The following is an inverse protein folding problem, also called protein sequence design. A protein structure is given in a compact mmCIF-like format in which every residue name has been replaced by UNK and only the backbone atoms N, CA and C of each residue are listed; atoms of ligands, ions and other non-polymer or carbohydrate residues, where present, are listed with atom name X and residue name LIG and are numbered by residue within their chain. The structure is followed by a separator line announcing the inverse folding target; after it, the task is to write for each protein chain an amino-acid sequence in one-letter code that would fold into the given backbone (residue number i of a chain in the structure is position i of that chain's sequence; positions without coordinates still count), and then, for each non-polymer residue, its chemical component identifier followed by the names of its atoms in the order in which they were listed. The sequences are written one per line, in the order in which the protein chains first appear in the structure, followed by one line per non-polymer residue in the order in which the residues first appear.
data_IF_559241679392
#
_entry.id   IF_559241679392
#
_cell.length_a   1.000
_cell.length_b   1.000
_cell.length_c   1.000
_cell.angle_alpha   90.00
_cell.angle_beta   90.00
_cell.angle_gamma   90.00
#
_symmetry.space_group_name_H-M   'P 1'
#
loop_
_entity.id
_entity.type
_entity.pdbx_description
1 polymer ?
#
# COMPACT_ATOMS: atom_id res chain seq x y z
N UNK A 1 -11.71 -21.22 2.66
CA UNK A 1 -11.26 -20.80 1.61
C UNK A 1 -10.93 -21.48 0.12
N UNK A 2 -11.36 -20.70 -0.90
CA UNK A 2 -11.35 -21.44 -2.00
C UNK A 2 -9.33 -20.84 -2.26
N UNK A 3 -8.95 -21.58 -2.57
CA UNK A 3 -7.56 -21.88 -3.41
C UNK A 3 -7.40 -20.51 -4.29
N UNK A 4 -7.97 -20.21 -5.14
CA UNK A 4 -8.10 -18.94 -5.72
C UNK A 4 -8.05 -17.37 -5.00
N UNK A 5 -8.91 -17.83 -3.75
CA UNK A 5 -8.77 -16.81 -3.01
C UNK A 5 -7.35 -16.43 -2.54
N UNK A 6 -6.47 -17.46 -2.16
CA UNK A 6 -5.11 -16.95 -1.54
C UNK A 6 -4.44 -16.23 -2.79
N UNK A 7 -4.58 -16.76 -4.04
CA UNK A 7 -3.35 -16.34 -4.97
C UNK A 7 -4.03 -14.83 -5.13
N UNK A 8 -5.56 -14.36 -5.17
CA UNK A 8 -6.13 -13.58 -5.06
C UNK A 8 -5.62 -12.08 -3.88
N UNK A 9 -5.28 -12.83 -2.75
CA UNK A 9 -5.14 -12.55 -2.13
C UNK A 9 -3.67 -11.84 -1.97
N UNK A 10 -2.79 -12.42 -2.77
CA UNK A 10 -1.11 -12.39 -2.21
C UNK A 10 -0.89 -11.22 -3.68
N UNK A 11 -1.86 -10.90 -4.41
CA UNK A 11 -1.68 -10.21 -5.64
C UNK A 11 -2.28 -8.75 -5.38
N UNK A 12 -3.45 -8.93 -4.19
CA UNK A 12 -3.49 -7.49 -4.27
C UNK A 12 -2.96 -7.12 -3.10
N UNK A 13 -2.60 -7.45 -2.68
CA UNK A 13 -1.30 -7.22 -1.30
C UNK A 13 -0.09 -6.56 -1.89
N UNK A 14 0.12 -6.98 -2.67
CA UNK A 14 1.02 -6.18 -3.32
C UNK A 14 0.80 -5.14 -4.37
N UNK A 15 -0.39 -4.80 -5.23
CA UNK A 15 -0.97 -4.18 -5.33
C UNK A 15 -1.75 -2.54 -4.66
N UNK A 16 -1.65 -3.01 -3.27
CA UNK A 16 -2.01 -2.55 -2.06
C UNK A 16 -0.97 -1.55 -1.66
N UNK A 17 0.39 -2.68 -1.27
CA UNK A 17 2.04 -2.15 -0.58
C UNK A 17 2.36 -0.72 -1.69
N UNK A 18 2.02 -0.83 -3.31
CA UNK A 18 2.48 -0.03 -3.87
C UNK A 18 1.61 1.09 -3.81
N UNK A 19 0.29 1.43 -4.09
CA UNK A 19 -0.71 2.05 -3.63
C UNK A 19 -0.16 2.67 -2.17
N UNK A 20 -0.04 2.23 -1.14
CA UNK A 20 0.04 3.13 0.04
C UNK A 20 1.50 3.59 0.15
N UNK A 21 2.45 2.96 -0.02
CA UNK A 21 3.50 3.50 -0.75
C UNK A 21 3.85 4.77 -1.15
N UNK A 22 3.08 5.10 -2.41
CA UNK A 22 2.69 6.62 -3.35
C UNK A 22 2.13 7.31 -2.59
N UNK A 23 1.31 7.02 -1.49
CA UNK A 23 0.21 7.80 -0.11
C UNK A 23 1.61 8.41 0.42
N UNK A 24 2.03 6.89 1.07
CA UNK A 24 3.08 7.47 2.03
C UNK A 24 4.27 8.59 1.65
N UNK A 25 4.74 8.55 0.63
CA UNK A 25 5.80 9.25 0.24
C UNK A 25 5.27 10.53 -0.22
N UNK A 26 3.94 10.79 -0.83
CA UNK A 26 3.51 11.65 -0.75
C UNK A 26 3.11 12.25 0.47
N UNK A 27 2.09 11.88 1.34
CA UNK A 27 2.12 12.22 3.22
C UNK A 27 3.51 13.12 3.43
N UNK A 28 4.99 12.31 3.07
CA UNK A 28 6.02 12.92 3.67
C UNK A 28 6.43 14.08 3.12
N UNK A 29 6.52 14.13 2.17
CA UNK A 29 7.02 15.53 1.46
C UNK A 29 6.02 16.27 1.70
N UNK A 30 4.70 16.29 2.16
CA UNK A 30 3.99 17.65 2.31
C UNK A 30 4.16 17.77 4.14
N UNK A 31 4.39 16.73 4.98
CA UNK A 31 5.09 16.77 6.13
C UNK A 31 6.29 18.14 6.40
N UNK A 32 7.08 17.35 5.42
CA UNK A 32 8.88 18.35 5.14
C UNK A 32 8.01 19.58 4.77
N UNK A 33 7.66 19.96 3.38
CA UNK A 33 7.02 21.33 3.31
C UNK A 33 6.54 21.65 4.71
N UNK A 34 5.73 21.25 5.46
CA UNK A 34 4.77 22.33 6.53
C UNK A 34 6.28 22.21 7.51
N UNK A 35 7.09 21.63 7.97
CA UNK A 35 8.35 21.73 8.62
C UNK A 35 8.97 22.71 8.22
N UNK A 36 9.09 22.48 7.13
CA UNK A 36 10.06 23.75 6.61
C UNK A 36 9.36 25.41 6.92
N UNK A 37 8.24 25.58 6.66
CA UNK A 37 7.35 26.66 6.98
C UNK A 37 7.26 26.78 8.59
N UNK A 38 7.20 25.65 9.15
CA UNK A 38 7.09 25.98 10.98
C UNK A 38 8.76 26.35 11.17
N UNK A 39 9.64 26.18 10.65
CA UNK A 39 10.80 26.42 11.16
C UNK A 39 11.02 27.70 10.52
N UNK A 40 10.68 28.52 9.51
CA UNK A 40 10.97 29.67 8.96
C UNK A 40 10.01 30.37 9.47
N UNK A 41 9.04 30.32 10.33
CA UNK A 41 8.28 30.89 10.86
C UNK A 41 8.78 31.25 12.09
N UNK A 42 9.32 29.96 13.12
CA UNK A 42 10.43 30.38 14.17
C UNK A 42 11.30 30.79 14.11
N UNK A 43 11.99 31.65 12.95
CA UNK A 43 13.15 31.62 12.73
C UNK A 43 13.08 33.41 12.20
N UNK A 44 11.73 33.83 11.61
CA UNK A 44 12.04 34.91 11.24
C UNK A 44 10.51 35.91 11.61
N UNK A 45 10.03 34.93 12.12
CA UNK A 45 8.47 35.84 12.83
C UNK A 45 8.55 36.70 13.96
N UNK A 46 8.03 37.53 14.17
CA UNK A 46 8.16 38.08 15.80
C UNK A 46 7.44 37.83 16.36
N UNK A 47 7.52 36.28 17.37
CA UNK A 47 6.28 35.89 17.91
C UNK A 47 6.57 35.98 19.31
N UNK A 48 5.06 35.73 19.79
CA UNK A 48 5.19 36.46 21.31
C UNK A 48 5.12 34.81 21.93
N UNK A 49 5.14 34.64 23.35
CA UNK A 49 5.10 33.37 24.02
C UNK A 49 3.97 32.41 23.30
N UNK A 50 2.69 32.50 23.30
CA UNK A 50 1.67 32.12 23.05
C UNK A 50 1.95 31.39 21.89
N UNK A 51 1.97 31.85 20.87
CA UNK A 51 2.42 32.43 19.41
C UNK A 51 3.58 31.19 19.27
N UNK A 52 4.88 31.36 19.86
CA UNK A 52 5.43 30.11 19.81
C UNK A 52 5.20 28.92 20.31
N UNK A 53 4.35 29.07 21.46
CA UNK A 53 4.10 27.52 22.11
C UNK A 53 3.24 26.94 21.08
N UNK A 54 2.04 27.82 20.18
CA UNK A 54 1.20 27.21 19.20
C UNK A 54 2.17 26.26 18.23
N UNK A 55 2.74 27.12 17.77
CA UNK A 55 4.02 27.17 16.55
C UNK A 55 4.69 25.63 16.66
N UNK A 56 5.43 25.46 18.05
CA UNK A 56 6.19 24.17 18.26
C UNK A 56 5.16 23.37 18.78
N UNK A 57 4.21 23.25 18.81
CA UNK A 57 3.02 22.48 18.88
C UNK A 57 2.89 21.46 17.49
N UNK A 58 2.64 22.45 16.77
CA UNK A 58 1.96 22.35 15.39
C UNK A 58 3.51 21.36 14.42
N UNK A 59 4.47 22.01 14.77
CA UNK A 59 5.91 21.41 14.38
C UNK A 59 5.80 20.43 14.87
N UNK A 60 5.68 19.89 16.37
CA UNK A 60 6.09 18.64 16.78
C UNK A 60 5.02 18.01 16.39
N UNK A 61 4.09 17.99 15.84
CA UNK A 61 2.91 17.04 15.20
C UNK A 61 3.02 16.75 14.22
N UNK A 62 3.54 17.48 13.20
CA UNK A 62 4.31 17.78 11.72
C UNK A 62 5.44 16.48 11.58
N UNK A 63 6.22 16.32 12.67
CA UNK A 63 7.25 15.39 12.82
C UNK A 63 6.81 14.02 13.26
N UNK A 64 5.93 14.34 13.81
CA UNK A 64 5.13 12.77 14.13
C UNK A 64 4.50 12.51 13.28
N UNK A 65 4.17 12.74 12.38
CA UNK A 65 3.45 12.60 11.52
C UNK A 65 4.04 12.03 10.65
N UNK A 66 5.42 12.85 9.62
CA UNK A 66 6.48 12.63 9.14
C UNK A 66 6.83 11.07 9.26
N UNK A 67 7.45 11.17 10.58
CA UNK A 67 8.07 9.65 11.22
C UNK A 67 7.25 8.49 11.06
N UNK A 68 5.95 8.97 11.03
CA UNK A 68 4.76 7.63 10.50
C UNK A 68 4.78 7.18 9.10
N UNK A 69 4.88 7.97 8.32
CA UNK A 69 5.06 7.97 6.59
C UNK A 69 6.50 7.78 6.15
N UNK A 70 7.62 7.94 7.12
CA UNK A 70 8.68 7.58 6.84
C UNK A 70 8.91 6.10 6.74
N UNK A 71 8.21 5.79 8.52
CA UNK A 71 8.44 4.36 8.63
C UNK A 71 7.34 3.32 7.31
N UNK A 72 6.41 3.60 7.12
CA UNK A 72 5.64 3.28 6.53
C UNK A 72 6.33 2.91 4.98
N UNK A 73 6.82 4.06 4.08
CA UNK A 73 8.12 3.90 3.36
C UNK A 73 9.19 3.26 3.45
N UNK A 74 9.90 3.16 4.87
CA UNK A 74 11.15 2.10 5.07
C UNK A 74 10.40 0.78 5.03
N UNK A 75 9.51 0.30 5.22
CA UNK A 75 9.14 -1.02 5.33
C UNK A 75 8.29 -2.07 4.41
N UNK A 76 7.98 -0.60 3.01
CA UNK A 76 7.12 -0.66 2.09
C UNK A 76 7.96 -1.19 0.56
N UNK A 77 8.87 -0.42 0.85
CA UNK A 77 9.99 -0.27 -0.30
C UNK A 77 10.60 -1.43 -0.65
N UNK A 78 11.25 -2.44 0.03
CA UNK A 78 11.48 -3.55 -0.58
C UNK A 78 10.53 -4.23 -1.15
N UNK A 79 9.23 -4.18 -0.60
CA UNK A 79 7.83 -4.70 -1.24
C UNK A 79 7.68 -4.26 -2.90
N UNK A 80 7.92 -2.91 -2.74
CA UNK A 80 7.37 -2.34 -3.82
C UNK A 80 9.04 -2.90 -5.25
N UNK A 81 9.90 -2.49 -4.43
CA UNK A 81 11.45 -3.57 -5.55
C UNK A 81 10.81 -4.85 -5.77
N UNK A 82 10.08 -5.45 -5.02
CA UNK A 82 10.01 -6.90 -5.20
C UNK A 82 9.41 -6.63 -6.37
N UNK A 83 8.37 -5.93 -6.19
CA UNK A 83 7.29 -5.92 -7.76
C UNK A 83 7.53 -5.54 -8.86
N UNK A 84 8.85 -4.66 -9.08
CA UNK A 84 9.22 -3.92 -9.76
C UNK A 84 10.20 -4.76 -10.44
N UNK A 85 10.90 -5.41 -10.17
CA UNK A 85 11.88 -6.52 -10.52
C UNK A 85 11.45 -7.39 -11.78
N UNK A 86 11.66 -6.80 -13.21
CA UNK A 86 11.42 -7.14 -14.29
C UNK A 86 11.30 -8.88 -14.33
N UNK A 87 12.14 -9.36 -13.50
CA UNK A 87 11.63 -11.46 -13.45
C UNK A 87 10.51 -11.37 -12.56
N UNK A 88 9.85 -10.55 -11.12
CA UNK A 88 9.19 -10.93 -10.76
C UNK A 88 7.67 -10.37 -11.17
N UNK A 89 7.92 -9.25 -12.44
CA UNK A 89 6.84 -8.88 -13.32
C UNK A 89 6.13 -9.73 -14.10
N UNK A 90 6.79 -10.69 -14.61
CA UNK A 90 6.85 -11.85 -15.25
C UNK A 90 6.26 -12.55 -14.55
N UNK A 91 6.60 -13.41 -13.34
CA UNK A 91 6.24 -14.45 -12.68
C UNK A 91 4.75 -13.96 -12.34
N UNK A 92 4.25 -12.68 -11.58
CA UNK A 92 3.03 -12.25 -11.07
C UNK A 92 2.17 -12.03 -12.53
N UNK A 93 2.52 -11.67 -13.46
CA UNK A 93 1.74 -12.10 -14.96
C UNK A 93 1.31 -13.32 -14.92
N UNK A 94 2.32 -14.61 -14.97
CA UNK A 94 1.55 -15.91 -14.68
C UNK A 94 0.90 -16.30 -13.19
N UNK A 95 1.11 -15.72 -12.89
CA UNK A 95 0.39 -15.86 -11.38
C UNK A 95 -1.38 -15.54 -11.77
N UNK A 96 -1.21 -14.08 -12.30
CA UNK A 96 -2.78 -13.69 -12.71
C UNK A 96 -3.57 -14.74 -13.59
N UNK A 97 -2.58 -15.03 -14.47
CA UNK A 97 -2.85 -15.95 -15.55
C UNK A 97 -3.25 -17.78 -14.55
N UNK A 98 -2.99 -17.77 -13.84
CA UNK A 98 -2.62 -19.14 -13.09
C UNK A 98 -3.96 -19.10 -11.86
N UNK A 99 -4.33 -17.51 -11.49
CA UNK A 99 -5.49 -17.36 -10.87
C UNK A 99 -6.73 -17.15 -11.82
N UNK A 100 -6.90 -17.11 -12.99
CA UNK A 100 -8.06 -17.02 -14.33
C UNK A 100 -8.33 -18.80 -14.44
N UNK A 101 -7.23 -19.94 -14.31
CA UNK A 101 -7.38 -20.89 -14.75
C UNK A 101 -7.88 -21.49 -13.59
N UNK A 102 -7.55 -21.22 -12.21
CA UNK A 102 -7.87 -21.67 -10.86
C UNK A 102 -9.59 -21.41 -11.03
N UNK A 103 -9.78 -20.22 -11.09
CA UNK A 103 -11.30 -19.72 -10.85
C UNK A 103 -12.16 -20.36 -12.17
N UNK A 104 -11.46 -21.09 -13.16
CA UNK A 104 -12.26 -21.99 -14.23
C UNK A 104 -12.80 -22.99 -13.86
N UNK A 105 -11.58 -23.96 -13.30
CA UNK A 105 -11.95 -24.69 -12.60
C UNK A 105 -12.61 -25.00 -11.35
N UNK A 106 -12.73 -24.30 -11.07
CA UNK A 106 -13.45 -23.77 -9.60
C UNK A 106 -15.24 -23.74 -9.71
N UNK A 107 -15.30 -22.89 -10.72
CA UNK A 107 -16.18 -22.43 -11.40
C UNK A 107 -17.15 -24.17 -11.96
N UNK A 108 -16.60 -24.62 -12.89
CA UNK A 108 -16.63 -26.46 -13.49
C UNK A 108 -17.52 -26.87 -12.57
N UNK A 109 -16.16 -27.12 -11.27
CA UNK A 109 -16.74 -27.88 -10.35
C UNK A 109 -18.35 -27.45 -9.66
N UNK A 110 -18.47 -26.15 -9.26
CA UNK A 110 -19.45 -25.36 -8.70
C UNK A 110 -20.48 -25.62 -9.55
N UNK A 111 -20.79 -25.76 -10.38
CA UNK A 111 -22.05 -26.27 -11.93
C UNK A 111 -21.86 -27.58 -12.50
N UNK A 112 -20.88 -28.33 -11.72
CA UNK A 112 -20.93 -29.63 -12.40
C UNK A 112 -22.38 -30.48 -12.29
N UNK A 113 -22.99 -30.91 -13.75
CA UNK A 113 -23.76 -31.57 -13.83
C UNK A 113 -23.16 -33.00 -14.22
N UNK A 114 -24.15 -34.03 -13.49
CA UNK A 114 -23.61 -35.18 -13.62
C UNK A 114 -24.88 -36.14 -14.76
N UNK A 115 -24.62 -36.35 -15.47
CA UNK A 115 -25.29 -37.35 -15.85
C UNK A 115 -25.44 -38.64 -15.99
N UNK A 116 -26.57 -39.24 -15.42
CA UNK A 116 -26.13 -40.66 -15.19
C UNK A 116 -25.94 -41.35 -16.75
N UNK A 117 -25.56 -42.11 -16.79
CA UNK A 117 -24.75 -43.29 -17.95
C UNK A 117 -26.24 -44.45 -17.81
N UNK A 118 -26.41 -44.73 -17.13
CA UNK A 118 -27.00 -45.81 -16.15
C UNK A 118 -28.60 -45.51 -15.75
N UNK A 119 -29.80 -45.43 -16.70
CA UNK A 119 -30.93 -44.93 -16.90
C UNK A 119 -31.44 -46.11 -15.88
N UNK A 120 -31.87 -46.27 -14.61
CA UNK A 120 -32.81 -47.49 -14.35
C UNK A 120 -34.41 -47.06 -14.22
#
# INVERSE_FOLDING_TARGET
MKKSEYIEQFLNFLADAERVYDLALKEKEEQEKLESDYIHALELEDLNYRERSKLATQLRNCLRERRKSKNIVEVLEPIVLFKKDDINKKTLGKMTQLLGEVRKIERYHENRHYNKKVQK
#
